data_IF_724385128744
#
_entry.id   IF_724385128744
#
_cell.length_a   1.000
_cell.length_b   1.000
_cell.length_c   1.000
_cell.angle_alpha   90.00
_cell.angle_beta   90.00
_cell.angle_gamma   90.00
#
_symmetry.space_group_name_H-M   'P 1'
#
loop_
_entity.id
_entity.type
_entity.pdbx_description
1 polymer ?
#
# COMPACT_ATOMS: atom_id res chain seq x y z
N UNK A 1 -38.49 49.72 -50.80
CA UNK A 1 -37.37 48.64 -50.16
C UNK A 1 -37.71 46.96 -50.30
N UNK A 2 -36.79 46.65 -50.99
CA UNK A 2 -36.83 45.18 -51.28
C UNK A 2 -36.38 44.36 -49.99
N UNK A 3 -37.19 43.23 -49.97
CA UNK A 3 -36.80 42.23 -48.90
C UNK A 3 -35.29 41.90 -48.57
N UNK A 4 -34.02 42.05 -49.96
CA UNK A 4 -32.38 41.60 -50.21
C UNK A 4 -31.55 43.22 -49.15
N UNK A 5 -32.26 43.91 -48.89
CA UNK A 5 -31.60 45.28 -47.90
C UNK A 5 -31.32 44.55 -46.38
N UNK A 6 -29.82 44.83 -46.27
CA UNK A 6 -29.01 44.31 -45.36
C UNK A 6 -29.36 44.79 -43.77
N UNK A 7 -30.19 45.81 -43.83
CA UNK A 7 -30.75 46.07 -42.95
C UNK A 7 -32.50 45.39 -42.45
N UNK A 8 -33.04 45.13 -43.38
CA UNK A 8 -33.81 44.53 -43.19
C UNK A 8 -33.66 42.86 -42.75
N UNK A 9 -32.52 42.60 -43.74
CA UNK A 9 -32.18 41.16 -43.15
C UNK A 9 -31.73 40.86 -41.95
N UNK A 10 -30.90 42.14 -41.52
CA UNK A 10 -30.99 41.86 -40.04
C UNK A 10 -31.47 41.87 -39.05
N UNK A 11 -32.86 42.74 -39.14
CA UNK A 11 -33.71 43.00 -38.21
C UNK A 11 -35.08 41.55 -38.72
N UNK A 12 -34.61 40.89 -39.53
CA UNK A 12 -35.52 39.45 -39.45
C UNK A 12 -34.65 38.60 -38.77
N UNK A 13 -33.46 38.06 -38.76
CA UNK A 13 -32.52 37.15 -38.43
C UNK A 13 -32.85 37.83 -37.06
N UNK A 14 -32.83 38.79 -36.39
CA UNK A 14 -32.58 38.51 -34.97
C UNK A 14 -34.52 38.70 -34.31
N UNK A 15 -35.23 38.85 -35.31
CA UNK A 15 -36.20 37.99 -35.05
C UNK A 15 -36.55 36.84 -35.10
N UNK A 16 -35.66 36.20 -35.71
CA UNK A 16 -35.80 34.93 -35.85
C UNK A 16 -35.19 34.43 -34.71
N UNK A 17 -33.67 34.56 -34.51
CA UNK A 17 -33.64 34.16 -33.23
C UNK A 17 -33.75 34.47 -31.87
N UNK A 18 -34.46 35.39 -31.84
CA UNK A 18 -35.01 35.71 -30.58
C UNK A 18 -36.20 34.29 -30.12
N UNK A 19 -37.24 34.32 -31.55
CA UNK A 19 -37.86 33.48 -31.33
C UNK A 19 -37.46 31.58 -31.50
N UNK A 20 -36.68 31.82 -31.93
CA UNK A 20 -35.97 30.36 -31.99
C UNK A 20 -35.23 30.13 -30.22
N UNK A 21 -34.53 30.96 -29.45
CA UNK A 21 -34.15 31.03 -28.97
C UNK A 21 -35.04 31.02 -27.54
N UNK A 22 -36.22 31.16 -27.61
CA UNK A 22 -37.48 30.95 -26.23
C UNK A 22 -37.68 29.24 -26.85
N UNK A 23 -37.74 29.20 -28.15
CA UNK A 23 -38.65 27.53 -28.23
C UNK A 23 -37.52 26.50 -28.07
N UNK A 24 -36.17 27.21 -28.52
CA UNK A 24 -34.91 25.94 -27.84
C UNK A 24 -34.44 25.59 -26.89
N UNK A 25 -34.31 26.91 -26.00
CA UNK A 25 -34.65 27.16 -24.29
C UNK A 25 -36.21 26.04 -23.56
N UNK A 26 -36.99 26.23 -24.20
CA UNK A 26 -38.19 25.30 -23.92
C UNK A 26 -38.25 24.23 -24.56
N UNK A 27 -37.51 23.55 -25.08
CA UNK A 27 -36.91 22.02 -25.19
C UNK A 27 -36.11 21.51 -24.61
N UNK A 28 -34.69 22.70 -24.54
CA UNK A 28 -33.81 21.92 -23.51
C UNK A 28 -34.25 21.60 -22.05
N UNK A 29 -35.31 22.79 -21.54
CA UNK A 29 -35.82 22.54 -20.34
C UNK A 29 -36.11 21.30 -20.32
N UNK A 30 -37.37 20.91 -21.50
CA UNK A 30 -37.64 19.76 -21.27
C UNK A 30 -37.16 18.58 -21.44
N UNK A 31 -35.99 18.74 -21.96
CA UNK A 31 -35.24 17.59 -22.10
C UNK A 31 -34.24 17.11 -21.22
N UNK A 32 -33.96 18.01 -20.75
CA UNK A 32 -32.91 17.73 -19.17
C UNK A 32 -34.04 17.83 -18.23
N UNK A 33 -35.32 17.58 -18.48
CA UNK A 33 -36.20 17.62 -17.00
C UNK A 33 -36.40 18.59 -16.03
N UNK A 34 -35.66 19.68 -16.24
CA UNK A 34 -36.27 21.16 -15.43
C UNK A 34 -37.69 21.87 -15.55
N UNK A 35 -38.49 20.78 -16.48
CA UNK A 35 -39.81 21.57 -16.16
C UNK A 35 -40.56 21.12 -14.99
N UNK A 36 -40.53 20.00 -14.19
CA UNK A 36 -40.70 19.40 -12.60
C UNK A 36 -40.53 20.23 -12.03
N UNK A 37 -39.30 20.87 -12.14
CA UNK A 37 -38.68 21.64 -10.50
C UNK A 37 -38.80 22.92 -10.51
N UNK A 38 -39.32 23.60 -11.55
CA UNK A 38 -40.31 24.83 -11.93
C UNK A 38 -41.28 25.17 -11.27
N UNK A 39 -42.48 24.03 -11.21
CA UNK A 39 -43.52 24.09 -10.57
C UNK A 39 -44.46 23.03 -9.66
N UNK A 40 -42.65 22.86 -8.89
CA UNK A 40 -43.49 21.60 -7.58
C UNK A 40 -41.48 22.07 -6.46
N UNK A 41 -42.63 22.22 -5.07
CA UNK A 41 -41.60 22.12 -4.39
C UNK A 41 -40.24 21.92 -4.30
N UNK A 42 -39.43 22.99 -3.61
CA UNK A 42 -38.36 23.35 -3.53
C UNK A 42 -37.80 23.57 -4.18
N UNK A 43 -36.73 25.11 -4.45
CA UNK A 43 -35.77 25.95 -4.90
C UNK A 43 -34.91 24.47 -5.32
N UNK A 44 -34.17 24.56 -6.68
CA UNK A 44 -32.56 24.13 -6.60
C UNK A 44 -31.88 24.43 -5.90
N UNK A 45 -31.71 25.77 -5.57
CA UNK A 45 -31.19 26.23 -4.40
C UNK A 45 -30.93 25.91 -2.89
N UNK A 46 -32.11 25.15 -2.24
CA UNK A 46 -32.16 24.29 -1.09
C UNK A 46 -31.62 23.21 -0.85
N UNK A 47 -31.75 22.40 -2.36
CA UNK A 47 -31.57 21.01 -2.44
C UNK A 47 -30.37 20.84 -2.48
N UNK A 48 -29.46 21.98 -3.28
CA UNK A 48 -28.02 22.65 -3.28
C UNK A 48 -27.21 23.24 -1.58
N UNK A 49 -28.01 23.47 -0.71
CA UNK A 49 -27.75 23.49 0.27
C UNK A 49 -27.60 22.80 0.85
N UNK A 50 -28.75 21.72 0.89
CA UNK A 50 -28.56 20.26 1.75
C UNK A 50 -27.64 19.80 0.90
N UNK A 51 -27.22 19.66 -0.12
CA UNK A 51 -26.09 18.74 -0.22
C UNK A 51 -24.90 19.33 0.27
N UNK A 52 -24.11 20.63 0.65
CA UNK A 52 -23.28 21.28 1.01
C UNK A 52 -23.27 21.30 2.73
N UNK A 53 -24.27 20.61 2.97
CA UNK A 53 -23.92 20.50 4.29
C UNK A 53 -23.70 19.33 4.83
N UNK A 54 -24.87 18.14 3.94
CA UNK A 54 -24.46 16.83 4.12
C UNK A 54 -22.29 16.65 3.72
N UNK A 55 -22.29 17.45 2.49
CA UNK A 55 -21.23 17.28 1.92
C UNK A 55 -19.58 17.38 3.59
N UNK A 56 -20.47 18.29 4.07
CA UNK A 56 -19.84 18.73 5.51
C UNK A 56 -19.43 17.88 6.58
N UNK A 57 -20.63 17.66 6.77
CA UNK A 57 -20.88 16.44 8.09
C UNK A 57 -20.41 15.21 7.54
N UNK A 58 -20.24 14.70 5.94
CA UNK A 58 -19.33 13.90 6.19
C UNK A 58 -17.58 14.39 6.32
N UNK A 59 -17.55 15.35 5.68
CA UNK A 59 -16.03 15.45 5.94
C UNK A 59 -15.59 15.26 6.93
N UNK A 60 -16.21 16.00 8.01
CA UNK A 60 -15.92 16.51 9.74
C UNK A 60 -15.95 14.72 10.09
N UNK A 61 -16.73 13.30 9.70
CA UNK A 61 -16.81 12.24 10.09
C UNK A 61 -15.85 11.56 9.60
N UNK A 62 -15.07 11.79 8.44
CA UNK A 62 -14.15 11.35 8.48
C UNK A 62 -12.59 11.43 8.54
N UNK A 63 -12.62 12.79 8.71
CA UNK A 63 -11.55 12.93 9.78
C UNK A 63 -11.30 12.19 10.96
N UNK A 64 -12.62 12.93 11.84
CA UNK A 64 -12.76 11.96 13.50
C UNK A 64 -12.58 10.21 13.21
N UNK A 65 -13.03 9.80 11.50
CA UNK A 65 -12.75 8.23 11.57
C UNK A 65 -10.89 7.91 11.42
N UNK A 66 -10.31 8.72 10.78
CA UNK A 66 -8.68 8.73 10.62
C UNK A 66 -7.97 9.36 11.86
N UNK A 67 -8.67 10.07 12.61
CA UNK A 67 -7.55 10.29 13.82
C UNK A 67 -8.23 9.06 14.93
N UNK A 68 -8.89 8.60 14.86
CA UNK A 68 -9.62 7.25 15.68
C UNK A 68 -8.61 6.15 14.90
N UNK A 69 -8.58 6.08 13.57
CA UNK A 69 -7.53 4.94 13.30
C UNK A 69 -6.21 5.18 13.87
N UNK A 70 -5.33 6.25 13.96
CA UNK A 70 -4.07 6.86 13.98
C UNK A 70 -4.01 6.69 16.06
N UNK A 71 -5.13 7.23 16.50
CA UNK A 71 -5.02 6.56 17.62
C UNK A 71 -5.03 5.08 18.01
N UNK A 72 -5.71 4.34 17.17
CA UNK A 72 -5.83 2.83 17.30
C UNK A 72 -4.36 2.38 17.27
N UNK A 73 -3.77 2.98 15.94
CA UNK A 73 -2.66 2.52 15.78
C UNK A 73 -1.61 2.46 16.28
N UNK A 74 -1.70 3.66 17.03
CA UNK A 74 -0.64 4.58 18.14
C UNK A 74 -0.73 3.28 19.36
N UNK A 75 -1.94 2.90 19.95
CA UNK A 75 -2.07 2.12 20.92
C UNK A 75 -1.72 0.88 20.19
N UNK A 76 -1.95 0.16 19.71
CA UNK A 76 -1.43 -1.35 18.86
C UNK A 76 0.16 -0.99 19.31
N UNK A 77 0.73 0.05 18.59
CA UNK A 77 2.12 0.01 18.49
C UNK A 77 2.86 0.03 19.94
N UNK A 78 2.06 0.48 20.73
CA UNK A 78 2.60 0.85 22.08
C UNK A 78 2.79 -0.65 23.05
N UNK A 79 1.44 -1.20 22.48
CA UNK A 79 1.12 -3.04 23.18
C UNK A 79 2.35 -4.26 22.21
N UNK A 80 2.84 -3.52 21.33
CA UNK A 80 3.76 -4.21 20.47
C UNK A 80 5.38 -4.28 20.23
N UNK A 81 5.27 -2.76 20.72
CA UNK A 81 6.58 -2.54 21.59
C UNK A 81 6.99 -3.31 22.44
N UNK A 82 7.55 -4.86 22.35
CA UNK A 82 8.57 -5.87 23.21
C UNK A 82 9.77 -4.38 23.28
N UNK A 83 9.77 -4.21 24.94
CA UNK A 83 11.01 -3.91 24.57
C UNK A 83 11.96 -4.58 24.71
N UNK A 84 12.71 -4.41 23.51
CA UNK A 84 13.78 -5.18 23.01
C UNK A 84 15.01 -4.94 24.05
N UNK A 85 15.29 -5.60 24.78
CA UNK A 85 16.84 -5.77 25.76
C UNK A 85 18.00 -5.29 25.48
N UNK A 86 18.27 -3.88 25.13
CA UNK A 86 19.49 -3.57 24.60
C UNK A 86 20.67 -3.41 25.44
N UNK A 87 22.09 -3.27 25.35
CA UNK A 87 23.25 -3.68 26.19
C UNK A 87 24.39 -2.77 25.82
N UNK A 88 24.73 -1.48 26.34
CA UNK A 88 25.38 -0.55 25.64
C UNK A 88 26.88 -0.54 25.67
N UNK A 89 28.23 -0.67 25.25
CA UNK A 89 29.52 -1.15 25.30
C UNK A 89 30.02 0.23 24.68
N UNK A 90 31.01 0.70 25.60
CA UNK A 90 31.53 1.77 25.28
C UNK A 90 32.96 1.84 24.47
N UNK A 91 33.56 1.62 23.32
CA UNK A 91 34.86 1.20 22.67
C UNK A 91 35.87 2.51 23.49
N UNK A 92 36.94 1.40 24.42
CA UNK A 92 37.62 2.57 25.03
C UNK A 92 38.89 3.61 24.12
N UNK A 93 38.60 2.86 22.91
CA UNK A 93 39.78 3.39 22.13
C UNK A 93 39.04 4.77 21.53
N UNK A 94 37.82 4.69 21.12
CA UNK A 94 37.05 5.87 20.05
C UNK A 94 36.18 6.66 21.33
N UNK A 95 35.64 6.13 22.03
CA UNK A 95 34.67 6.35 23.18
C UNK A 95 33.17 6.33 22.35
N UNK A 96 33.01 5.67 21.21
CA UNK A 96 32.21 5.58 20.83
C UNK A 96 31.26 4.42 21.51
N UNK A 97 30.09 4.50 21.76
CA UNK A 97 29.31 4.13 22.29
C UNK A 97 27.64 3.40 21.51
N UNK A 98 28.36 2.14 21.34
CA UNK A 98 27.01 0.96 20.92
C UNK A 98 26.46 0.23 21.28
N UNK A 99 24.73 0.40 21.10
CA UNK A 99 24.44 0.01 21.80
C UNK A 99 23.54 -1.51 21.27
N UNK A 100 24.26 -2.76 21.85
CA UNK A 100 23.44 -3.86 21.18
C UNK A 100 22.21 -4.44 21.60
N UNK A 101 21.69 -5.06 20.12
CA UNK A 101 20.06 -5.63 20.65
C UNK A 101 20.64 -6.86 21.02
N UNK A 102 19.93 -7.77 22.61
CA UNK A 102 20.52 -9.13 22.83
C UNK A 102 20.00 -10.09 21.68
N UNK A 103 18.67 -9.86 21.37
CA UNK A 103 18.32 -10.84 20.80
C UNK A 103 19.04 -11.49 19.37
N UNK A 104 19.15 -10.15 18.61
CA UNK A 104 19.76 -10.27 17.23
C UNK A 104 21.30 -9.78 17.52
N UNK A 105 22.06 -9.80 18.44
CA UNK A 105 23.26 -9.27 19.19
C UNK A 105 24.08 -8.39 17.75
N UNK A 106 23.11 -7.18 17.34
CA UNK A 106 23.63 -6.35 16.15
C UNK A 106 23.35 -5.07 16.97
N UNK A 107 24.01 -4.20 17.08
CA UNK A 107 24.11 -2.52 16.94
C UNK A 107 23.39 -2.21 16.33
N UNK A 108 23.11 0.07 16.19
CA UNK A 108 22.57 0.35 15.29
C UNK A 108 22.84 0.28 13.98
N UNK A 109 24.14 0.01 13.85
CA UNK A 109 24.53 0.00 12.34
C UNK A 109 24.87 -1.60 11.56
N UNK A 110 24.06 -2.14 12.29
CA UNK A 110 24.28 -3.53 12.11
C UNK A 110 25.37 -4.43 12.15
N UNK A 111 26.48 -3.83 12.69
CA UNK A 111 27.67 -4.86 13.19
C UNK A 111 27.23 -5.99 13.97
N UNK A 112 28.10 -7.05 14.15
CA UNK A 112 28.33 -7.74 15.94
C UNK A 112 29.36 -6.81 16.35
N UNK A 113 29.19 -6.98 17.84
CA UNK A 113 30.34 -7.18 18.74
C UNK A 113 31.54 -7.67 18.07
N UNK A 114 33.03 -7.06 18.82
CA UNK A 114 34.20 -7.72 17.88
C UNK A 114 34.15 -9.00 18.67
N UNK A 115 33.95 -9.66 19.96
CA UNK A 115 34.16 -10.96 20.49
C UNK A 115 32.80 -11.97 19.95
N UNK A 116 32.46 -11.19 18.87
CA UNK A 116 30.84 -12.74 18.74
C UNK A 116 31.21 -12.68 17.05
N UNK A 117 31.11 -13.87 16.33
CA UNK A 117 31.76 -14.94 15.24
C UNK A 117 30.63 -15.37 15.23
N UNK A 118 29.78 -14.31 13.55
CA UNK A 118 28.78 -14.82 13.33
C UNK A 118 29.05 -16.10 12.86
N UNK A 119 30.08 -16.51 11.79
CA UNK A 119 30.18 -17.38 10.98
C UNK A 119 30.64 -18.52 11.51
N UNK A 120 30.65 -18.49 13.27
CA UNK A 120 31.46 -19.80 13.64
C UNK A 120 29.82 -20.44 14.40
N UNK A 121 28.78 -19.02 14.88
CA UNK A 121 27.80 -19.61 15.37
C UNK A 121 26.95 -20.45 14.41
N UNK A 122 26.56 -20.23 13.37
CA UNK A 122 26.02 -20.32 12.13
C UNK A 122 26.41 -21.33 10.97
N UNK A 123 27.68 -22.05 11.59
CA UNK A 123 28.53 -23.07 11.19
C UNK A 123 27.48 -24.50 12.05
N UNK A 124 27.47 -23.81 13.74
CA UNK A 124 27.46 -24.84 14.65
C UNK A 124 25.56 -24.94 15.05
N UNK A 125 24.90 -23.83 14.13
CA UNK A 125 23.79 -24.30 14.09
C UNK A 125 23.50 -25.11 12.87
N UNK A 126 23.99 -24.96 11.72
CA UNK A 126 23.96 -25.47 10.54
C UNK A 126 24.10 -27.25 11.03
N UNK A 127 25.50 -27.50 12.30
CA UNK A 127 25.49 -28.63 12.70
C UNK A 127 24.42 -29.38 13.48
N UNK A 128 23.95 -28.50 14.34
CA UNK A 128 23.18 -29.02 14.96
C UNK A 128 21.37 -29.28 14.02
N UNK A 129 21.38 -29.05 13.01
CA UNK A 129 20.31 -28.63 12.61
C UNK A 129 20.26 -29.79 11.18
N UNK A 130 22.39 -30.68 11.67
CA UNK A 130 21.67 -31.40 10.59
C UNK A 130 22.09 -31.26 9.23
N UNK A 131 22.14 -29.65 8.87
CA UNK A 131 22.26 -29.20 7.52
C UNK A 131 24.14 -29.29 6.75
N UNK A 132 25.18 -29.65 7.92
CA UNK A 132 26.46 -29.72 7.51
C UNK A 132 26.30 -30.66 6.41
N UNK A 133 26.37 -30.50 5.12
CA UNK A 133 26.55 -31.57 3.77
C UNK A 133 27.56 -32.05 4.24
N UNK A 134 29.15 -31.63 4.65
CA UNK A 134 30.67 -31.99 5.10
C UNK A 134 30.63 -33.01 6.22
N UNK A 135 29.61 -32.88 6.68
CA UNK A 135 29.47 -34.08 8.00
C UNK A 135 28.83 -35.23 7.59
N UNK A 136 28.06 -35.21 6.37
CA UNK A 136 27.13 -36.51 5.58
C UNK A 136 28.11 -37.73 6.20
N UNK A 137 27.46 -38.88 6.66
CA UNK A 137 28.43 -39.85 7.34
C UNK A 137 29.14 -40.83 6.04
N UNK A 138 29.90 -40.34 5.90
CA UNK A 138 31.32 -41.44 5.53
C UNK A 138 32.07 -41.93 6.90
N UNK A 139 30.83 -42.76 7.59
CA UNK A 139 31.27 -43.52 8.92
C UNK A 139 31.39 -45.06 8.26
N UNK A 140 32.33 -45.41 7.33
CA UNK A 140 32.61 -46.40 6.70
C UNK A 140 33.72 -46.28 5.14
N UNK A 141 35.18 -46.87 5.49
CA UNK A 141 36.03 -47.23 4.18
C UNK A 141 35.22 -46.63 2.80
N UNK A 142 36.17 -45.73 2.28
CA UNK A 142 36.06 -45.85 0.35
C UNK A 142 35.88 -47.38 0.55
N UNK A 143 35.46 -48.03 0.22
CA UNK A 143 35.20 -48.84 -1.12
C UNK A 143 35.27 -48.71 -2.48
N UNK A 144 36.50 -47.82 -2.56
CA UNK A 144 36.81 -48.29 -3.98
C UNK A 144 36.32 -49.21 -4.50
N UNK A 145 35.78 -49.46 -5.98
CA UNK A 145 35.21 -50.20 -6.34
C UNK A 145 33.53 -50.50 -6.28
N UNK A 146 32.73 -49.66 -5.91
CA UNK A 146 31.07 -49.79 -6.56
C UNK A 146 30.46 -49.22 -7.00
N UNK A 147 31.15 -48.81 -8.55
CA UNK A 147 30.18 -48.41 -9.59
C UNK A 147 28.76 -48.28 -9.47
N UNK A 148 27.61 -47.48 -9.86
CA UNK A 148 26.08 -47.48 -9.47
C UNK A 148 25.92 -48.85 -10.33
N UNK A 149 26.65 -49.08 -11.51
CA UNK A 149 25.92 -50.08 -12.36
C UNK A 149 26.35 -51.57 -12.11
N UNK A 150 26.78 -51.58 -11.25
CA UNK A 150 27.55 -52.66 -10.72
C UNK A 150 26.53 -54.17 -10.54
N UNK A 151 26.30 -54.68 -11.08
CA UNK A 151 25.31 -55.61 -10.73
C UNK A 151 25.61 -56.95 -9.72
N UNK A 152 26.03 -56.75 -8.64
CA UNK A 152 26.96 -57.59 -7.57
C UNK A 152 25.79 -58.47 -7.09
N UNK A 153 24.59 -58.35 -6.72
CA UNK A 153 23.45 -58.44 -5.98
C UNK A 153 22.97 -59.91 -6.79
N UNK A 154 23.48 -60.07 -8.59
CA UNK A 154 22.91 -61.19 -8.94
C UNK A 154 23.74 -62.31 -9.27
N UNK A 155 25.04 -61.92 -8.33
CA UNK A 155 25.97 -63.08 -8.48
C UNK A 155 25.84 -63.95 -6.56
N UNK A 156 24.79 -63.45 -5.93
CA UNK A 156 24.92 -63.64 -4.86
C UNK A 156 23.49 -64.65 -4.58
N UNK A 157 22.85 -64.73 -5.44
CA UNK A 157 21.70 -65.96 -5.81
C UNK A 157 21.97 -67.15 -7.00
N UNK A 158 23.07 -67.91 -5.81
CA UNK A 158 23.08 -69.14 -6.06
C UNK A 158 22.90 -70.24 -5.06
#
# INVERSE_FOLDING_TARGET
>A
MTARCKKRRQKNKAIKRAKNKVKEVKKLKKMLGFIEEDAGEGSLMDKLKDITEQKKQEAEMELVKKEAKEELIKQEEKVYVKKEKFVTVVNPKTNVAHRYNVKTKRDQFGQYPVWYKPHKERKKLMIRQGKDARRKQFRGKRMHFIDRTNNWKALLGQ
#
